data_IF_779503503511
#
_entry.id   IF_779503503511
#
_cell.length_a   1.000
_cell.length_b   1.000
_cell.length_c   1.000
_cell.angle_alpha   90.00
_cell.angle_beta   90.00
_cell.angle_gamma   90.00
#
_symmetry.space_group_name_H-M   'P 1'
#
loop_
_entity.id
_entity.type
_entity.pdbx_description
1 polymer ?
#
# COMPACT_ATOMS: atom_id res chain seq x y z
N UNK A 1 -14.34 -0.38 17.37
CA UNK A 1 -14.74 -0.25 15.93
C UNK A 1 -14.49 1.49 15.46
N UNK A 2 -13.45 1.46 14.40
CA UNK A 2 -13.21 2.90 14.22
C UNK A 2 -14.43 3.57 13.38
N UNK A 3 -15.14 4.55 13.51
CA UNK A 3 -16.41 4.97 13.12
C UNK A 3 -15.16 6.04 11.67
N UNK A 4 -14.86 5.72 11.32
CA UNK A 4 -13.66 6.30 10.49
C UNK A 4 -14.84 6.44 8.94
N UNK A 5 -14.89 7.27 8.13
CA UNK A 5 -15.62 7.40 6.53
C UNK A 5 -14.61 7.96 5.75
N UNK A 6 -14.25 6.85 4.78
CA UNK A 6 -13.36 7.49 3.58
C UNK A 6 -14.09 8.47 2.97
N UNK A 7 -13.30 9.54 2.35
CA UNK A 7 -13.50 10.71 1.83
C UNK A 7 -13.64 10.62 0.31
N UNK A 8 -14.66 10.24 -0.26
CA UNK A 8 -14.03 9.99 -1.57
C UNK A 8 -14.15 11.87 -2.78
N UNK A 9 -13.01 12.54 -3.61
CA UNK A 9 -13.00 13.23 -4.11
C UNK A 9 -12.00 13.45 -5.31
N UNK A 10 -13.01 13.49 -6.58
CA UNK A 10 -12.18 12.99 -7.43
C UNK A 10 -11.50 14.19 -7.63
N UNK A 11 -9.94 13.79 -8.08
CA UNK A 11 -8.83 14.66 -8.08
C UNK A 11 -8.56 14.95 -6.67
N UNK A 12 -8.85 14.20 -5.87
CA UNK A 12 -8.48 14.87 -4.34
C UNK A 12 -7.12 14.12 -3.96
N UNK A 13 -6.35 15.01 -3.22
CA UNK A 13 -5.03 14.49 -2.96
C UNK A 13 -4.92 13.92 -1.20
N UNK A 14 -4.43 12.76 -1.23
CA UNK A 14 -4.68 11.60 -0.14
C UNK A 14 -3.27 11.97 0.34
N UNK A 15 -3.31 11.46 1.86
CA UNK A 15 -2.28 10.78 2.68
C UNK A 15 -2.43 9.35 3.68
N UNK A 16 -1.43 8.56 3.59
CA UNK A 16 -1.85 7.33 3.76
C UNK A 16 -0.71 6.71 4.45
N UNK A 17 -0.87 6.03 5.57
CA UNK A 17 -0.22 5.43 6.77
C UNK A 17 -0.63 3.62 6.24
N UNK A 18 0.47 2.46 5.86
CA UNK A 18 0.24 1.49 5.70
C UNK A 18 1.03 1.03 6.85
N UNK A 19 0.53 -0.01 7.83
CA UNK A 19 1.55 -0.92 8.53
C UNK A 19 1.81 -2.23 8.17
N UNK A 20 2.40 -2.52 8.18
CA UNK A 20 2.82 -3.99 8.95
C UNK A 20 2.17 -4.66 10.35
N UNK A 21 1.30 -5.73 9.74
CA UNK A 21 0.89 -6.79 11.19
C UNK A 21 1.65 -6.71 12.44
N UNK A 22 3.03 -7.02 12.07
CA UNK A 22 4.15 -7.22 13.37
C UNK A 22 4.71 -5.43 13.03
N UNK A 23 5.12 -5.11 13.94
CA UNK A 23 5.72 -4.14 14.23
C UNK A 23 7.01 -3.83 14.85
N UNK A 24 7.58 -5.18 14.72
CA UNK A 24 8.84 -5.22 15.15
C UNK A 24 9.36 -5.69 13.67
N UNK A 25 9.19 -6.10 12.86
CA UNK A 25 9.66 -6.84 11.58
C UNK A 25 10.45 -5.47 10.66
N UNK A 26 11.19 -5.64 10.14
CA UNK A 26 11.70 -4.92 8.94
C UNK A 26 11.68 -5.02 7.27
N UNK A 27 10.42 -6.15 7.18
CA UNK A 27 9.92 -6.79 5.84
C UNK A 27 10.01 -5.33 4.74
N UNK A 28 9.54 -4.04 5.26
CA UNK A 28 9.55 -3.62 4.13
C UNK A 28 10.73 -2.95 3.64
N UNK A 29 11.67 -2.44 4.57
CA UNK A 29 13.32 -2.38 3.67
C UNK A 29 13.93 -3.48 3.36
N UNK A 30 13.69 -4.35 4.02
CA UNK A 30 14.19 -6.04 4.01
C UNK A 30 13.82 -6.19 2.77
N UNK A 31 12.61 -6.31 2.10
CA UNK A 31 12.05 -6.61 0.60
C UNK A 31 11.64 -5.28 -0.21
N UNK A 32 12.45 -4.33 0.02
CA UNK A 32 11.95 -3.15 -0.94
C UNK A 32 12.24 -3.42 -2.40
N UNK A 33 12.87 -3.99 -3.17
CA UNK A 33 12.90 -4.30 -4.22
C UNK A 33 10.86 -5.14 -4.65
N UNK A 34 10.81 -5.82 -3.58
CA UNK A 34 9.18 -6.29 -3.74
C UNK A 34 8.05 -4.93 -3.73
N UNK A 35 8.69 -4.18 -2.68
CA UNK A 35 7.38 -3.39 -2.28
C UNK A 35 7.50 -2.74 -3.55
N UNK A 36 8.66 -1.84 -4.38
CA UNK A 36 8.52 -1.01 -5.17
C UNK A 36 8.51 -1.87 -6.77
N UNK A 37 8.63 -3.06 -6.61
CA UNK A 37 7.78 -3.55 -7.57
C UNK A 37 6.38 -3.57 -7.99
N UNK A 38 5.65 -4.25 -6.76
CA UNK A 38 4.00 -3.59 -6.75
C UNK A 38 3.61 -1.95 -6.63
N UNK A 39 4.56 -1.29 -6.73
CA UNK A 39 3.80 -0.05 -6.51
C UNK A 39 4.00 0.58 -8.07
N UNK A 40 5.45 0.07 -8.80
CA UNK A 40 5.25 0.62 -10.08
C UNK A 40 4.15 -0.08 -11.14
N UNK A 41 3.75 -1.55 -10.39
CA UNK A 41 2.67 -2.21 -11.09
C UNK A 41 1.62 -1.51 -11.03
N UNK A 42 1.19 -1.07 -9.69
CA UNK A 42 0.21 -0.39 -9.51
C UNK A 42 -0.04 1.41 -10.22
N UNK A 43 0.82 2.03 -10.07
CA UNK A 43 0.88 3.52 -10.82
C UNK A 43 1.31 3.10 -12.17
N UNK A 44 1.63 1.95 -12.90
CA UNK A 44 1.64 1.88 -14.32
C UNK A 44 0.02 1.78 -14.59
N UNK A 45 -0.36 0.95 -14.23
CA UNK A 45 -2.40 0.38 -14.23
C UNK A 45 -3.06 1.53 -13.93
N UNK A 46 -2.60 2.22 -12.92
CA UNK A 46 -3.60 3.22 -12.13
C UNK A 46 -2.80 4.41 -11.61
N UNK A 47 -2.43 4.89 -12.88
CA UNK A 47 -1.84 6.39 -12.51
C UNK A 47 -1.78 7.55 -11.29
N UNK A 48 -1.33 7.82 -10.55
CA UNK A 48 -1.38 8.95 -9.42
C UNK A 48 0.18 9.93 -9.24
N UNK A 49 -0.13 10.69 -9.38
CA UNK A 49 0.91 11.84 -8.87
C UNK A 49 1.58 11.01 -7.83
N UNK A 50 2.76 10.69 -6.86
CA UNK A 50 3.52 11.02 -6.15
C UNK A 50 4.32 11.83 -5.54
N UNK A 51 3.02 12.93 -4.46
CA UNK A 51 4.21 13.74 -4.09
C UNK A 51 4.88 13.67 -3.24
N UNK A 52 4.84 12.96 -2.34
CA UNK A 52 5.94 12.30 -1.26
C UNK A 52 5.59 10.44 -0.61
N UNK A 53 7.21 9.51 -0.48
CA UNK A 53 6.89 8.34 -0.06
C UNK A 53 7.98 8.41 0.87
N UNK A 54 7.59 7.65 2.13
CA UNK A 54 8.89 7.31 2.95
C UNK A 54 8.80 6.06 3.61
N UNK A 55 9.47 5.20 3.33
CA UNK A 55 9.39 3.61 3.60
C UNK A 55 10.15 3.10 4.76
N UNK A 56 9.53 2.92 6.01
CA UNK A 56 10.22 2.02 6.92
C UNK A 56 10.19 1.11 6.98
N UNK A 57 11.03 0.30 7.89
CA UNK A 57 10.77 -1.13 8.47
C UNK A 57 9.55 -1.83 8.11
N UNK A 58 8.72 -1.22 8.86
CA UNK A 58 7.20 -1.72 9.39
C UNK A 58 6.24 -0.93 8.50
N UNK A 59 6.36 0.34 8.47
CA UNK A 59 5.50 1.23 7.78
C UNK A 59 5.56 2.02 6.39
N UNK A 60 4.65 2.26 6.00
CA UNK A 60 5.03 3.25 5.11
C UNK A 60 4.27 4.68 4.78
N UNK A 61 4.68 5.80 4.56
CA UNK A 61 3.93 7.13 4.61
C UNK A 61 3.85 7.19 3.01
N UNK A 62 2.58 7.89 2.71
CA UNK A 62 2.69 8.21 1.21
C UNK A 62 1.55 9.35 1.06
N UNK A 63 1.80 10.53 -0.17
CA UNK A 63 0.64 11.53 -0.61
C UNK A 63 0.68 11.20 -1.78
N UNK A 64 -0.57 10.77 -2.16
CA UNK A 64 -1.12 10.70 -4.09
C UNK A 64 -1.55 12.34 -4.18
N UNK A 65 -1.50 12.65 -5.13
CA UNK A 65 -2.43 12.98 -5.99
C UNK A 65 -3.08 12.19 -7.45
N UNK A 66 -4.58 12.35 -6.83
CA UNK A 66 -5.39 11.35 -8.32
C UNK A 66 -5.62 12.07 -9.50
N UNK A 67 -6.01 11.67 -10.71
CA UNK A 67 -6.49 11.92 -11.51
C UNK A 67 -7.69 13.05 -11.21
N UNK A 68 -8.12 13.93 -12.14
CA UNK A 68 -9.06 14.80 -12.15
C UNK A 68 -10.68 14.10 -11.99
N UNK A 69 -10.92 13.11 -12.57
CA UNK A 69 -12.42 11.92 -12.74
C UNK A 69 -12.12 11.13 -11.74
N UNK A 70 -10.93 10.76 -10.81
CA UNK A 70 -10.83 9.56 -9.91
C UNK A 70 -10.48 9.80 -8.33
N UNK A 71 -11.09 8.76 -7.76
CA UNK A 71 -11.28 8.82 -6.51
C UNK A 71 -11.00 7.69 -5.75
N UNK A 72 -10.22 6.38 -6.42
CA UNK A 72 -10.19 5.34 -6.58
C UNK A 72 -8.71 4.73 -5.50
N UNK A 73 -8.34 5.91 -4.76
CA UNK A 73 -7.44 5.28 -4.02
C UNK A 73 -7.50 3.99 -3.25
N UNK A 74 -8.83 3.32 -3.01
CA UNK A 74 -9.11 2.32 -2.18
C UNK A 74 -8.38 1.03 -3.08
N UNK A 75 -8.65 1.03 -4.05
CA UNK A 75 -7.93 -0.42 -4.83
C UNK A 75 -6.90 -0.05 -5.26
N UNK A 76 -6.55 0.93 -5.78
CA UNK A 76 -4.63 1.26 -5.63
C UNK A 76 -3.76 0.54 -3.92
N UNK A 77 -4.49 0.98 -3.18
CA UNK A 77 -4.07 0.53 -2.10
C UNK A 77 -4.02 -0.70 -1.81
N UNK A 78 -5.04 -1.61 -1.87
CA UNK A 78 -5.39 -2.94 -2.09
C UNK A 78 -4.51 -4.04 -2.62
N UNK A 79 -4.09 -3.12 -4.14
CA UNK A 79 -3.76 -3.88 -4.90
C UNK A 79 -2.01 -3.84 -5.04
N UNK A 80 -1.59 -2.31 -4.24
CA UNK A 80 -0.02 -2.69 -3.30
C UNK A 80 -0.13 -3.51 -2.35
N UNK A 81 -1.03 -3.48 -1.76
CA UNK A 81 -0.98 -4.80 -0.28
C UNK A 81 -0.81 -6.19 -1.16
N UNK A 82 -1.74 -6.51 -2.03
CA UNK A 82 -1.62 -7.98 -2.64
C UNK A 82 -0.82 -7.95 -3.54
N UNK A 83 0.22 -6.56 -4.06
CA UNK A 83 1.41 -7.59 -5.27
C UNK A 83 2.66 -7.29 -4.37
N UNK A 84 2.91 -6.75 -2.90
CA UNK A 84 4.02 -6.69 -2.15
C UNK A 84 3.64 -8.46 -1.50
N UNK A 85 2.86 -8.63 -0.94
CA UNK A 85 2.74 -9.94 -0.54
C UNK A 85 2.40 -11.33 -1.43
N UNK A 86 2.30 -10.98 -2.56
CA UNK A 86 2.24 -12.31 -3.38
C UNK A 86 3.98 -12.29 -3.69
N UNK A 87 4.82 -11.41 -3.83
CA UNK A 87 6.29 -11.57 -4.15
C UNK A 87 7.32 -11.75 -2.99
N UNK A 88 6.55 -11.61 -1.54
CA UNK A 88 7.41 -11.94 0.10
C UNK A 88 7.25 -13.68 -0.50
N UNK A 89 8.81 -14.22 0.11
CA UNK A 89 8.79 -15.55 0.49
C UNK A 89 7.56 -16.42 1.16
N UNK A 90 7.27 -17.38 1.08
CA UNK A 90 6.05 -17.72 1.48
C UNK A 90 6.11 -18.07 3.39
N UNK A 91 7.43 -18.73 4.26
CA UNK A 91 6.93 -18.23 5.21
C UNK A 91 7.05 -17.11 5.63
N UNK A 92 7.23 -15.41 5.49
CA UNK A 92 5.96 -14.78 5.60
C UNK A 92 4.85 -14.70 5.67
N UNK A 93 4.46 -15.32 4.93
CA UNK A 93 3.38 -15.32 4.20
C UNK A 93 2.52 -16.33 5.29
N UNK A 94 1.26 -16.25 5.94
CA UNK A 94 0.50 -17.29 6.75
C UNK A 94 -1.31 -17.21 6.71
N UNK A 95 -1.73 -17.28 7.26
CA UNK A 95 -3.21 -17.90 6.97
C UNK A 95 -3.94 -16.30 7.72
N UNK A 96 -4.32 -16.26 6.74
CA UNK A 96 -5.19 -14.61 6.78
C UNK A 96 -5.85 -14.11 5.53
N UNK A 97 -6.25 -12.78 5.62
CA UNK A 97 -7.51 -12.32 4.51
C UNK A 97 -6.17 -12.23 3.35
N UNK A 98 -7.13 -12.78 1.90
CA UNK A 98 -6.09 -12.86 0.85
C UNK A 98 -6.16 -11.52 0.29
N UNK A 99 -4.61 -11.60 -0.25
CA UNK A 99 -3.98 -10.25 -0.26
C UNK A 99 -3.33 -9.27 1.19
N UNK A 100 -3.51 -10.11 2.42
CA UNK A 100 -2.62 -9.23 3.35
C UNK A 100 -2.10 -10.47 3.84
N UNK A 101 -2.59 -11.72 4.41
CA UNK A 101 -1.95 -12.75 4.92
C UNK A 101 -0.61 -12.52 6.00
N UNK A 102 -1.14 -11.68 7.13
CA UNK A 102 -1.19 -11.21 8.19
C UNK A 102 0.60 -10.77 8.30
N UNK A 103 0.76 -9.85 6.92
CA UNK A 103 1.76 -9.23 6.31
C UNK A 103 1.48 -7.72 6.64
N UNK A 104 0.18 -7.49 6.30
CA UNK A 104 -0.44 -6.13 6.75
C UNK A 104 -1.49 -5.67 7.59
#
# INVERSE_FOLDING_TARGET
MPNYRRLYVPGGTYGFTLCLHDRQADTLVRYIDHFRASYRDVTNNHPVETIAICILPDHVHMLWALPEDDFDFVNRLRLLKAGFTRRLPPHLKSNGRKGERQVW
#
